data_IF_873073065888
#
_entry.id   IF_873073065888
#
_cell.length_a   1.000
_cell.length_b   1.000
_cell.length_c   1.000
_cell.angle_alpha   90.00
_cell.angle_beta   90.00
_cell.angle_gamma   90.00
#
_symmetry.space_group_name_H-M   'P 1'
#
loop_
_entity.id
_entity.type
_entity.pdbx_description
1 polymer ?
#
# COMPACT_ATOMS: atom_id res chain seq x y z
N UNK A 1 -5.95 27.46 40.36
CA UNK A 1 -7.35 27.62 39.97
C UNK A 1 -7.24 25.84 39.40
N UNK A 2 -8.20 24.42 39.81
CA UNK A 2 -7.50 23.47 39.48
C UNK A 2 -7.83 23.16 37.95
N UNK A 3 -6.80 22.33 37.63
CA UNK A 3 -6.65 21.73 35.97
C UNK A 3 -7.54 21.68 35.33
N UNK A 4 -8.70 20.57 35.82
CA UNK A 4 -9.81 20.41 35.51
C UNK A 4 -10.61 20.70 34.76
N UNK A 5 -11.36 22.14 35.53
CA UNK A 5 -12.02 23.20 35.30
C UNK A 5 -11.15 24.21 33.85
N UNK A 6 -10.18 24.19 33.99
CA UNK A 6 -9.64 24.81 32.82
C UNK A 6 -9.67 24.37 31.12
N UNK A 7 -9.88 22.68 31.70
CA UNK A 7 -10.07 21.68 30.15
C UNK A 7 -11.28 21.94 29.69
N UNK A 8 -12.16 21.71 30.67
CA UNK A 8 -13.69 22.53 30.85
C UNK A 8 -14.05 23.26 30.29
N UNK A 9 -13.19 24.30 30.73
CA UNK A 9 -13.76 25.66 30.01
C UNK A 9 -12.90 25.50 28.69
N UNK A 10 -11.94 25.29 28.42
CA UNK A 10 -11.70 25.28 26.92
C UNK A 10 -12.06 24.71 25.79
N UNK A 11 -13.24 23.52 26.48
CA UNK A 11 -14.02 22.64 25.33
C UNK A 11 -15.43 23.26 25.28
N UNK A 12 -15.52 24.14 26.48
CA UNK A 12 -16.69 24.97 26.09
C UNK A 12 -17.12 26.27 25.14
N UNK A 13 -15.57 26.92 25.40
CA UNK A 13 -15.36 28.16 24.56
C UNK A 13 -14.76 27.65 23.17
N UNK A 14 -14.16 26.06 22.83
CA UNK A 14 -13.70 25.90 21.59
C UNK A 14 -15.54 25.60 20.78
N UNK A 15 -16.23 25.43 21.95
CA UNK A 15 -17.90 24.99 21.42
C UNK A 15 -18.56 26.57 20.60
N UNK A 16 -18.21 27.09 21.94
CA UNK A 16 -19.14 28.81 21.65
C UNK A 16 -18.59 29.20 20.33
N UNK A 17 -16.93 29.34 20.20
CA UNK A 17 -16.00 30.02 18.76
C UNK A 17 -16.36 28.92 17.37
N UNK A 18 -16.92 27.74 17.67
CA UNK A 18 -17.16 27.03 16.85
C UNK A 18 -18.59 28.15 15.96
N UNK A 19 -19.93 27.88 16.83
CA UNK A 19 -21.30 28.95 16.67
C UNK A 19 -20.62 29.67 16.04
N UNK A 20 -19.79 30.91 16.44
CA UNK A 20 -19.45 31.89 15.95
C UNK A 20 -18.36 32.19 14.67
N UNK A 21 -17.94 31.35 14.02
CA UNK A 21 -16.92 30.83 13.04
C UNK A 21 -17.51 30.08 12.19
N UNK A 22 -18.49 28.94 13.01
CA UNK A 22 -18.84 27.73 11.55
C UNK A 22 -18.63 28.12 10.30
N UNK A 23 -18.79 28.68 9.60
CA UNK A 23 -18.14 28.80 8.09
C UNK A 23 -17.24 28.83 7.86
N UNK A 24 -16.17 29.38 8.57
CA UNK A 24 -14.97 29.42 8.25
C UNK A 24 -13.96 27.93 8.86
N UNK A 25 -14.32 27.61 9.92
CA UNK A 25 -14.07 26.02 10.15
C UNK A 25 -14.79 25.08 9.51
N UNK A 26 -15.78 24.98 8.61
CA UNK A 26 -16.82 23.67 8.04
C UNK A 26 -15.74 24.47 6.85
N UNK A 27 -15.08 25.24 6.08
CA UNK A 27 -14.88 25.34 5.22
C UNK A 27 -13.42 24.81 5.26
N UNK A 28 -12.91 25.04 6.28
CA UNK A 28 -11.25 24.43 6.72
C UNK A 28 -11.60 23.04 7.12
N UNK A 29 -11.82 22.36 7.13
CA UNK A 29 -12.34 20.72 7.44
C UNK A 29 -12.75 20.37 6.76
N UNK A 30 -13.67 21.10 5.30
CA UNK A 30 -13.79 20.51 3.82
C UNK A 30 -12.61 20.24 3.58
N UNK A 31 -12.11 21.25 3.07
CA UNK A 31 -10.89 21.45 2.27
C UNK A 31 -9.48 20.25 3.02
N UNK A 32 -9.48 19.80 4.02
CA UNK A 32 -8.63 19.07 4.89
C UNK A 32 -9.18 17.51 4.73
N UNK A 33 -10.15 17.37 4.64
CA UNK A 33 -11.07 16.26 4.63
C UNK A 33 -10.94 15.75 3.12
N UNK A 34 -10.82 16.65 2.15
CA UNK A 34 -10.76 17.03 0.57
C UNK A 34 -9.01 15.92 0.17
N UNK A 35 -8.23 17.32 0.89
CA UNK A 35 -6.77 16.68 0.95
C UNK A 35 -6.61 15.25 1.50
N UNK A 36 -6.79 15.22 2.64
CA UNK A 36 -6.39 13.66 3.50
C UNK A 36 -7.65 12.22 2.58
N UNK A 37 -8.01 12.58 1.65
CA UNK A 37 -9.23 11.61 0.62
C UNK A 37 -8.23 11.22 -0.68
N UNK A 38 -7.67 11.91 -0.85
CA UNK A 38 -6.69 11.82 -1.40
C UNK A 38 -6.07 10.70 -1.72
N UNK A 39 -5.18 10.82 -0.76
CA UNK A 39 -3.81 10.16 -0.25
C UNK A 39 -4.65 8.75 0.06
N UNK A 40 -5.77 8.92 1.02
CA UNK A 40 -6.68 7.54 1.38
C UNK A 40 -7.08 6.58 0.21
N UNK A 41 -7.74 7.32 -0.74
CA UNK A 41 -8.19 6.48 -2.02
C UNK A 41 -7.22 5.96 -3.01
N UNK A 42 -6.05 6.64 -3.16
CA UNK A 42 -4.88 6.06 -3.81
C UNK A 42 -4.20 5.02 -2.80
N UNK A 43 -4.22 5.55 -1.78
CA UNK A 43 -3.28 4.06 -0.79
C UNK A 43 -4.51 2.94 -1.05
N UNK A 44 -6.07 2.91 -0.92
CA UNK A 44 -6.95 1.70 -0.66
C UNK A 44 -6.63 1.57 -2.05
N UNK A 45 -6.67 2.02 -3.64
CA UNK A 45 -6.55 1.50 -4.85
C UNK A 45 -5.56 0.79 -4.79
N UNK A 46 -4.21 1.19 -4.52
CA UNK A 46 -2.78 0.57 -4.57
C UNK A 46 -3.12 -0.96 -3.86
N UNK A 47 -3.39 -0.61 -2.80
CA UNK A 47 -3.61 -1.86 -2.30
C UNK A 47 -4.76 -3.08 -2.69
N UNK A 48 -5.55 -2.71 -3.26
CA UNK A 48 -6.70 -4.12 -3.60
C UNK A 48 -5.35 -4.18 -4.63
N UNK A 49 -5.04 -3.20 -5.19
CA UNK A 49 -4.59 -3.85 -6.80
C UNK A 49 -3.32 -4.90 -6.83
N UNK A 50 -2.60 -4.30 -5.98
CA UNK A 50 -1.52 -5.24 -5.72
C UNK A 50 -1.26 -6.95 -5.15
N UNK A 51 -2.71 -7.06 -4.88
CA UNK A 51 -2.68 -8.54 -4.06
C UNK A 51 -2.74 -9.30 -5.37
N UNK A 52 -3.90 -9.38 -6.37
CA UNK A 52 -3.19 -10.18 -7.38
C UNK A 52 -1.46 -10.45 -7.97
N UNK A 53 -1.45 -9.45 -8.14
CA UNK A 53 0.04 -9.54 -8.79
C UNK A 53 1.18 -9.79 -7.14
N UNK A 54 0.89 -9.98 -6.01
CA UNK A 54 1.05 -10.89 -4.83
C UNK A 54 1.23 -12.52 -5.18
N UNK A 55 -0.16 -12.91 -5.99
CA UNK A 55 -0.40 -13.81 -5.94
C UNK A 55 -0.07 -14.53 -7.07
N UNK A 56 0.60 -14.08 -8.14
CA UNK A 56 1.59 -14.77 -9.09
C UNK A 56 2.62 -15.38 -8.41
N UNK A 57 2.86 -16.54 -8.81
CA UNK A 57 3.84 -17.71 -8.48
C UNK A 57 5.50 -16.85 -8.67
N UNK A 58 6.07 -16.35 -8.61
CA UNK A 58 7.73 -16.00 -8.32
C UNK A 58 8.51 -16.99 -8.88
N UNK A 59 8.37 -18.27 -8.20
CA UNK A 59 8.68 -19.58 -8.54
C UNK A 59 9.25 -19.69 -9.65
N UNK A 60 10.67 -19.74 -9.97
CA UNK A 60 11.28 -20.60 -11.33
C UNK A 60 11.41 -21.72 -11.84
N UNK A 61 10.45 -22.22 -12.54
CA UNK A 61 10.57 -23.23 -12.85
C UNK A 61 11.73 -23.50 -13.69
N UNK A 62 12.93 -24.34 -13.67
CA UNK A 62 13.88 -24.65 -14.98
C UNK A 62 13.14 -26.27 -15.43
N UNK A 63 12.89 -25.95 -16.20
CA UNK A 63 12.52 -26.99 -17.48
C UNK A 63 13.86 -27.92 -17.94
N UNK A 64 13.84 -29.20 -17.35
CA UNK A 64 15.05 -30.08 -17.80
C UNK A 64 14.75 -30.98 -18.32
N UNK A 65 14.97 -31.12 -20.30
CA UNK A 65 14.60 -31.96 -21.07
C UNK A 65 15.82 -33.28 -21.08
N UNK A 66 15.18 -34.31 -20.55
CA UNK A 66 16.38 -35.34 -20.81
C UNK A 66 16.79 -36.36 -21.77
N UNK A 67 17.70 -37.11 -21.57
CA UNK A 67 18.05 -37.70 -23.12
C UNK A 67 17.48 -39.10 -23.16
N UNK A 68 16.98 -39.78 -24.24
CA UNK A 68 15.88 -40.78 -24.44
C UNK A 68 16.99 -42.36 -23.52
N UNK A 69 16.27 -42.81 -22.96
CA UNK A 69 16.62 -43.92 -22.26
C UNK A 69 17.23 -43.76 -20.82
N UNK A 70 17.48 -42.23 -20.18
CA UNK A 70 18.29 -42.32 -18.50
C UNK A 70 17.35 -42.62 -17.76
N UNK A 71 17.59 -43.34 -16.63
CA UNK A 71 16.79 -43.80 -15.14
C UNK A 71 16.37 -42.06 -14.34
N UNK A 72 15.25 -42.03 -14.63
CA UNK A 72 14.64 -40.60 -14.15
C UNK A 72 14.53 -40.64 -12.57
N UNK A 73 15.01 -42.04 -12.01
CA UNK A 73 14.44 -41.61 -10.72
C UNK A 73 16.22 -41.52 -9.91
N UNK A 74 17.28 -41.84 -10.70
CA UNK A 74 18.38 -40.97 -10.25
C UNK A 74 18.33 -39.38 -10.92
N UNK A 75 18.05 -39.33 -12.06
CA UNK A 75 18.28 -37.70 -12.24
C UNK A 75 17.48 -36.82 -11.07
N UNK A 76 16.06 -37.47 -10.72
CA UNK A 76 15.16 -36.86 -10.14
C UNK A 76 16.05 -36.40 -8.71
N UNK A 77 16.61 -37.31 -8.03
CA UNK A 77 17.34 -37.71 -6.51
C UNK A 77 18.81 -36.81 -7.06
N UNK A 78 19.57 -36.74 -8.05
CA UNK A 78 20.33 -35.34 -8.66
C UNK A 78 20.10 -34.35 -8.30
N UNK A 79 19.28 -34.15 -9.21
CA UNK A 79 18.44 -32.61 -8.81
C UNK A 79 17.67 -32.37 -7.52
N UNK A 80 17.21 -32.99 -6.97
CA UNK A 80 16.79 -32.76 -5.46
C UNK A 80 17.53 -32.76 -4.38
N UNK A 81 18.56 -32.99 -5.03
CA UNK A 81 20.19 -32.83 -4.02
C UNK A 81 20.76 -31.05 -3.82
N UNK A 82 20.13 -30.43 -5.01
CA UNK A 82 20.81 -29.02 -5.31
C UNK A 82 20.01 -28.23 -4.02
N UNK A 83 20.60 -27.43 -3.23
CA UNK A 83 20.14 -27.07 -2.51
C UNK A 83 19.20 -26.10 -2.64
N UNK A 84 19.43 -25.30 -3.79
CA UNK A 84 18.34 -24.27 -3.95
C UNK A 84 17.11 -24.92 -5.32
N UNK A 85 16.65 -26.24 -4.83
CA UNK A 85 15.44 -26.41 -5.76
C UNK A 85 14.32 -27.52 -4.35
N UNK A 86 13.34 -26.66 -4.67
CA UNK A 86 12.14 -26.77 -3.78
C UNK A 86 11.10 -27.90 -3.95
N UNK A 87 11.16 -28.01 -5.16
CA UNK A 87 10.20 -29.03 -5.84
C UNK A 87 10.76 -29.70 -7.30
N UNK A 88 10.84 -31.28 -7.21
CA UNK A 88 10.75 -31.55 -8.67
C UNK A 88 9.68 -32.38 -9.22
N UNK A 89 9.12 -31.92 -10.01
CA UNK A 89 8.17 -32.40 -10.78
C UNK A 89 8.73 -33.44 -11.58
N UNK A 90 8.37 -34.53 -11.97
CA UNK A 90 8.49 -35.36 -12.98
C UNK A 90 7.24 -35.42 -14.04
N UNK A 91 7.09 -34.87 -15.20
CA UNK A 91 6.01 -34.91 -16.03
C UNK A 91 6.53 -36.37 -16.99
N UNK A 92 6.25 -37.24 -17.32
CA UNK A 92 6.01 -38.07 -18.34
C UNK A 92 5.71 -37.87 -19.93
N UNK A 93 6.32 -38.40 -20.42
CA UNK A 93 6.27 -37.74 -21.77
C UNK A 93 4.51 -37.72 -22.71
N UNK A 94 3.73 -38.41 -21.55
CA UNK A 94 2.23 -38.82 -22.64
C UNK A 94 1.57 -37.44 -21.77
N UNK A 95 2.02 -36.77 -20.48
CA UNK A 95 1.61 -35.65 -20.00
C UNK A 95 1.60 -34.71 -20.53
N UNK A 96 3.28 -34.33 -20.86
CA UNK A 96 3.98 -33.41 -21.33
C UNK A 96 2.80 -32.92 -22.75
N UNK A 97 2.63 -33.92 -23.26
CA UNK A 97 1.83 -33.32 -24.62
C UNK A 97 0.88 -32.96 -24.48
N UNK A 98 -0.62 -33.35 -23.14
CA UNK A 98 -1.76 -32.75 -22.82
C UNK A 98 -1.75 -31.81 -22.15
N UNK A 99 -0.55 -30.99 -22.17
CA UNK A 99 -0.44 -29.52 -21.22
C UNK A 99 -0.13 -28.30 -22.43
N UNK A 100 0.78 -29.53 -22.91
CA UNK A 100 1.16 -27.92 -24.42
C UNK A 100 -0.15 -28.31 -25.38
N UNK A 101 -1.27 -29.55 -25.44
CA UNK A 101 -1.93 -29.19 -26.02
C UNK A 101 -3.03 -28.16 -25.67
N UNK A 102 -3.15 -28.17 -24.08
CA UNK A 102 -4.33 -27.54 -23.72
C UNK A 102 -3.81 -26.18 -23.91
N UNK A 103 -2.63 -25.48 -23.45
CA UNK A 103 -2.21 -24.76 -23.48
C UNK A 103 -1.97 -23.34 -25.06
N UNK A 104 -1.82 -24.45 -25.82
CA UNK A 104 -2.25 -24.33 -27.44
C UNK A 104 -3.22 -24.05 -28.14
N UNK A 105 -4.50 -24.59 -27.10
CA UNK A 105 -5.93 -24.58 -28.17
C UNK A 105 -5.93 -25.72 -28.70
N UNK A 106 -4.75 -26.43 -29.12
CA UNK A 106 -4.81 -27.57 -30.36
C UNK A 106 -5.98 -29.04 -29.35
N UNK A 107 -7.14 -29.18 -29.81
CA UNK A 107 -7.93 -30.14 -29.59
C UNK A 107 -7.74 -31.45 -30.15
N UNK A 108 -6.79 -32.14 -29.50
CA UNK A 108 -7.26 -33.54 -30.06
C UNK A 108 -5.82 -33.97 -31.66
N UNK A 109 -4.80 -33.51 -31.49
CA UNK A 109 -4.22 -33.92 -32.34
C UNK A 109 -3.41 -35.18 -31.99
N UNK A 110 -3.68 -36.00 -31.99
CA UNK A 110 -2.91 -37.53 -31.69
C UNK A 110 -1.59 -37.36 -32.29
N UNK A 111 -0.24 -36.90 -32.27
CA UNK A 111 0.87 -37.02 -32.62
C UNK A 111 1.03 -38.47 -32.89
N UNK A 112 1.39 -39.02 -33.81
CA UNK A 112 1.69 -40.93 -33.64
C UNK A 112 3.17 -40.82 -33.60
N UNK A 113 4.20 -39.71 -33.18
CA UNK A 113 5.19 -40.42 -32.69
C UNK A 113 4.99 -38.94 -31.89
N UNK A 114 5.61 -39.56 -30.62
CA UNK A 114 5.83 -38.46 -29.26
C UNK A 114 7.54 -37.51 -29.37
N UNK A 115 7.80 -36.76 -30.11
CA UNK A 115 8.95 -36.17 -30.66
C UNK A 115 9.09 -35.55 -28.76
N UNK A 116 8.50 -35.76 -28.55
CA UNK A 116 9.16 -35.04 -26.91
C UNK A 116 9.69 -35.88 -25.64
N UNK A 117 10.74 -35.80 -25.23
CA UNK A 117 11.54 -36.43 -24.09
C UNK A 117 10.94 -36.46 -22.64
N UNK A 118 10.90 -37.10 -21.86
CA UNK A 118 10.46 -36.97 -20.64
C UNK A 118 11.17 -35.75 -19.85
N UNK A 119 10.41 -34.93 -19.55
CA UNK A 119 10.65 -33.26 -18.85
C UNK A 119 10.48 -33.48 -17.28
N UNK A 120 11.91 -32.78 -16.56
CA UNK A 120 11.93 -32.56 -15.21
C UNK A 120 11.59 -31.27 -15.03
N UNK A 121 10.68 -30.75 -13.86
CA UNK A 121 10.52 -29.52 -13.98
C UNK A 121 10.92 -29.56 -12.37
N UNK A 122 12.04 -28.45 -12.60
CA UNK A 122 12.55 -28.18 -11.03
C UNK A 122 12.13 -26.87 -10.39
N UNK A 123 11.87 -26.64 -9.55
CA UNK A 123 11.09 -25.55 -9.27
C UNK A 123 12.22 -25.22 -8.48
N UNK A 124 13.15 -23.78 -8.33
CA UNK A 124 14.00 -23.20 -7.78
C UNK A 124 12.86 -22.45 -6.67
N UNK A 125 13.92 -22.27 -5.38
CA UNK A 125 13.12 -21.50 -4.65
C UNK A 125 12.76 -19.74 -4.91
N UNK A 126 11.98 -19.96 -4.50
CA UNK A 126 11.49 -17.92 -4.81
C UNK A 126 12.82 -16.84 -4.21
N UNK A 127 12.87 -17.68 -3.23
CA UNK A 127 14.31 -16.59 -2.22
C UNK A 127 15.78 -16.86 -2.84
N UNK A 128 15.84 -17.68 -4.52
CA UNK A 128 17.20 -17.67 -4.70
C UNK A 128 17.41 -16.70 -5.53
N UNK A 129 18.42 -16.00 -5.49
CA UNK A 129 18.95 -14.68 -6.51
C UNK A 129 19.53 -15.17 -7.52
N UNK A 130 19.22 -14.32 -9.07
CA UNK A 130 18.78 -14.30 -10.69
C UNK A 130 20.34 -15.27 -10.15
N UNK A 131 21.66 -14.68 -10.01
CA UNK A 131 23.41 -15.26 -9.87
C UNK A 131 23.04 -16.98 -9.32
N UNK A 132 22.20 -17.20 -8.47
CA UNK A 132 22.17 -18.46 -7.86
C UNK A 132 21.19 -19.69 -8.70
N UNK A 133 20.31 -19.05 -9.31
CA UNK A 133 19.45 -19.80 -10.45
C UNK A 133 20.17 -19.83 -11.61
N UNK A 134 21.46 -19.50 -12.21
CA UNK A 134 22.02 -19.33 -12.99
C UNK A 134 23.12 -20.44 -12.36
N UNK A 135 23.89 -20.55 -11.22
CA UNK A 135 24.82 -21.60 -10.70
C UNK A 135 24.12 -22.79 -10.22
N UNK A 136 22.59 -22.60 -10.26
CA UNK A 136 21.56 -24.03 -9.79
C UNK A 136 21.70 -24.49 -11.12
N UNK A 137 21.15 -23.77 -12.10
CA UNK A 137 20.87 -23.98 -13.87
C UNK A 137 22.75 -24.85 -14.05
N UNK A 138 23.79 -24.20 -14.22
CA UNK A 138 25.08 -25.19 -14.50
C UNK A 138 25.32 -26.21 -13.83
N UNK A 139 24.86 -26.50 -12.33
CA UNK A 139 24.69 -27.74 -11.91
C UNK A 139 24.18 -28.87 -12.97
N UNK A 140 23.12 -28.53 -12.98
CA UNK A 140 22.34 -29.61 -13.58
C UNK A 140 22.35 -29.59 -14.95
N UNK A 141 23.21 -28.82 -15.74
CA UNK A 141 24.01 -29.18 -16.67
C UNK A 141 24.55 -30.24 -16.89
N UNK A 142 25.98 -30.25 -15.81
CA UNK A 142 26.50 -31.33 -15.94
C UNK A 142 25.90 -32.92 -15.55
N UNK A 143 25.23 -32.72 -14.93
CA UNK A 143 24.82 -34.04 -14.61
C UNK A 143 24.27 -35.16 -16.00
N UNK A 144 25.10 -36.03 -15.63
CA UNK A 144 25.05 -37.49 -16.78
C UNK A 144 23.44 -37.55 -17.09
N UNK A 145 22.58 -37.38 -18.06
CA UNK A 145 21.72 -37.77 -19.17
C UNK A 145 20.55 -36.18 -19.19
N UNK A 146 20.89 -35.21 -19.01
CA UNK A 146 20.23 -33.86 -18.99
C UNK A 146 20.71 -33.51 -20.90
N UNK A 147 19.82 -32.85 -21.97
CA UNK A 147 20.10 -32.91 -22.69
C UNK A 147 20.36 -31.06 -23.08
N UNK A 148 19.25 -30.38 -22.20
CA UNK A 148 19.15 -29.11 -22.47
C UNK A 148 17.77 -28.34 -21.70
N UNK A 149 18.40 -27.67 -21.28
CA UNK A 149 17.75 -26.57 -20.21
C UNK A 149 17.05 -25.40 -20.43
N UNK A 150 15.84 -25.34 -20.30
CA UNK A 150 14.89 -23.81 -20.93
C UNK A 150 14.79 -23.30 -19.79
N UNK A 151 15.56 -22.58 -19.44
CA UNK A 151 15.30 -21.58 -18.48
C UNK A 151 15.34 -19.69 -19.05
N UNK A 152 14.79 -18.94 -18.31
CA UNK A 152 14.53 -18.01 -19.33
C UNK A 152 14.76 -16.85 -17.45
N UNK A 153 15.76 -15.97 -17.48
CA UNK A 153 16.32 -15.41 -16.45
C UNK A 153 15.85 -13.98 -16.66
N UNK A 154 16.16 -13.51 -18.02
CA UNK A 154 15.80 -12.09 -18.21
C UNK A 154 13.97 -11.85 -18.25
N UNK A 155 13.05 -12.47 -17.97
CA UNK A 155 11.86 -11.60 -17.66
C UNK A 155 11.78 -11.71 -15.98
N UNK A 156 12.87 -12.02 -15.34
CA UNK A 156 12.40 -11.77 -13.96
C UNK A 156 13.60 -10.39 -13.37
N UNK A 157 14.90 -10.24 -14.01
CA UNK A 157 15.43 -9.34 -13.93
C UNK A 157 14.37 -7.98 -14.07
N UNK A 158 14.05 -8.26 -15.67
CA UNK A 158 13.03 -6.78 -16.18
C UNK A 158 11.85 -6.92 -15.21
N UNK A 159 11.31 -7.93 -14.74
CA UNK A 159 10.33 -7.80 -13.44
C UNK A 159 10.76 -6.64 -12.27
N UNK A 160 11.31 -7.51 -11.50
CA UNK A 160 12.07 -6.88 -10.22
C UNK A 160 13.04 -5.50 -10.64
N UNK A 161 13.34 -5.65 -11.51
CA UNK A 161 13.67 -3.62 -12.13
C UNK A 161 12.54 -2.97 -12.33
N UNK A 162 11.62 -3.41 -12.84
CA UNK A 162 10.28 -2.51 -13.09
C UNK A 162 9.40 -2.40 -11.81
N UNK A 163 9.07 -3.40 -10.72
CA UNK A 163 8.78 -3.41 -9.40
C UNK A 163 9.34 -2.46 -8.38
N UNK A 164 10.79 -2.59 -8.65
CA UNK A 164 11.88 -1.47 -7.70
C UNK A 164 11.76 -0.01 -8.33
N UNK A 165 11.46 -0.04 -9.70
CA UNK A 165 11.29 1.53 -9.62
C UNK A 165 9.60 1.95 -9.54
N UNK A 166 9.10 1.00 -9.87
CA UNK A 166 7.04 1.06 -9.44
C UNK A 166 7.55 1.51 -7.59
N UNK A 167 8.41 0.86 -6.87
CA UNK A 167 8.14 0.96 -5.37
C UNK A 167 8.88 2.10 -5.54
N UNK A 168 10.17 2.61 -5.93
CA UNK A 168 10.40 4.35 -5.69
C UNK A 168 9.61 5.03 -6.43
N UNK A 169 9.28 5.39 -7.30
CA UNK A 169 8.56 5.73 -7.88
C UNK A 169 6.82 6.06 -6.60
N UNK A 170 6.39 5.13 -6.21
CA UNK A 170 5.74 4.97 -5.05
C UNK A 170 5.96 5.95 -3.67
N UNK A 171 7.09 5.60 -3.36
CA UNK A 171 7.77 6.16 -1.88
C UNK A 171 7.94 8.05 -2.43
N UNK A 172 8.48 8.17 -3.66
CA UNK A 172 8.36 9.58 -3.92
C UNK A 172 6.84 10.31 -4.37
N UNK A 173 5.96 9.63 -4.69
CA UNK A 173 4.73 10.24 -4.89
C UNK A 173 4.36 10.28 -3.42
N UNK A 174 4.52 8.93 -2.56
CA UNK A 174 3.72 9.28 -1.12
C UNK A 174 4.50 10.60 -0.12
N UNK A 175 5.94 10.51 -0.41
CA UNK A 175 6.51 12.01 0.31
C UNK A 175 6.09 13.19 -0.42
N UNK A 176 5.72 13.12 -1.49
CA UNK A 176 5.19 14.86 -2.22
C UNK A 176 3.33 14.69 -1.49
N UNK A 177 2.42 13.62 -1.66
CA UNK A 177 1.09 13.93 -0.66
C UNK A 177 1.65 13.98 0.37
N UNK A 178 2.47 13.46 1.24
CA UNK A 178 2.95 13.52 2.74
C UNK A 178 3.02 15.54 2.85
N UNK A 179 3.60 15.52 2.09
CA UNK A 179 4.27 17.27 2.12
C UNK A 179 2.85 18.47 1.92
N UNK A 180 2.14 17.56 0.80
CA UNK A 180 1.08 18.63 -0.04
C UNK A 180 -0.08 18.48 1.23
N UNK A 181 -0.21 17.41 1.85
CA UNK A 181 -1.12 17.21 3.23
C UNK A 181 -1.01 18.00 4.34
N UNK A 182 0.51 18.11 4.82
CA UNK A 182 1.04 18.92 5.94
C UNK A 182 0.93 20.45 5.83
N UNK A 183 0.88 20.76 4.19
CA UNK A 183 0.45 22.34 3.87
C UNK A 183 -0.82 22.74 3.62
N UNK A 184 -1.73 21.66 3.51
CA UNK A 184 -2.96 22.33 3.04
C UNK A 184 -3.47 22.05 5.19
N UNK A 185 -3.51 21.38 5.89
CA UNK A 185 -3.77 21.46 7.49
C UNK A 185 -2.74 22.23 7.97
N UNK A 186 -1.27 22.08 7.78
CA UNK A 186 -0.66 23.96 8.37
C UNK A 186 -1.60 25.34 8.01
N UNK A 187 -2.41 25.17 6.48
CA UNK A 187 -3.12 26.37 6.11
C UNK A 187 -4.30 26.79 6.81
N UNK A 188 -5.05 25.50 6.62
CA UNK A 188 -6.43 25.22 7.81
C UNK A 188 -6.05 25.64 9.62
N UNK A 189 -5.21 25.60 10.05
CA UNK A 189 -4.88 25.77 10.92
C UNK A 189 -4.29 27.03 10.97
N UNK A 190 -3.47 27.69 10.47
CA UNK A 190 -3.47 29.24 10.47
C UNK A 190 -4.91 29.66 9.85
N UNK A 191 -5.65 29.52 8.98
CA UNK A 191 -6.89 30.30 8.72
C UNK A 191 -8.09 30.38 10.10
N UNK A 192 -7.92 29.08 10.46
CA UNK A 192 -8.61 29.45 12.26
C UNK A 192 -8.10 30.10 12.94
N UNK A 193 -6.84 29.99 12.98
CA UNK A 193 -6.10 30.58 14.52
C UNK A 193 -6.18 32.14 14.08
N UNK A 194 -6.04 32.80 12.84
CA UNK A 194 -6.00 34.20 12.46
C UNK A 194 -7.81 34.43 13.06
N UNK A 195 -8.59 33.88 12.87
CA UNK A 195 -10.21 34.38 13.37
C UNK A 195 -9.74 34.50 14.93
N UNK A 196 -9.31 34.17 15.82
CA UNK A 196 -9.09 33.94 17.15
C UNK A 196 -7.78 34.99 17.97
N UNK A 197 -7.33 35.03 16.82
CA UNK A 197 -6.52 36.41 17.19
C UNK A 197 -6.14 37.64 17.86
N UNK A 198 -7.37 38.37 17.68
CA UNK A 198 -8.22 39.26 18.58
C UNK A 198 -8.65 38.80 20.27
N UNK A 199 -9.28 37.61 20.31
CA UNK A 199 -9.53 37.28 21.78
C UNK A 199 -8.15 36.64 22.37
N UNK A 200 -7.12 36.10 21.77
CA UNK A 200 -5.81 35.95 22.50
C UNK A 200 -5.18 37.23 22.91
N UNK A 201 -5.26 38.19 22.31
CA UNK A 201 -4.73 39.47 22.24
C UNK A 201 -5.45 39.99 23.88
N UNK A 202 -6.58 39.93 23.93
CA UNK A 202 -7.55 40.35 25.03
C UNK A 202 -6.86 39.51 26.41
N UNK A 203 -6.68 38.55 26.10
CA UNK A 203 -6.02 37.57 27.14
C UNK A 203 -4.75 37.60 27.46
N UNK A 204 -3.91 37.88 26.38
CA UNK A 204 -2.71 38.38 27.12
C UNK A 204 -2.53 39.67 27.87
N UNK A 205 -3.40 40.54 27.64
CA UNK A 205 -3.52 42.33 28.30
C UNK A 205 -4.16 42.19 29.70
N UNK A 206 -5.07 40.84 29.79
CA UNK A 206 -5.94 40.47 31.24
C UNK A 206 -4.65 39.66 32.03
N UNK A 207 -3.26 39.41 32.01
CA UNK A 207 -2.34 39.11 32.47
C UNK A 207 -2.51 36.99 32.09
N UNK A 208 -2.70 36.60 31.57
CA UNK A 208 -3.43 35.45 31.10
C UNK A 208 -2.32 34.31 31.15
N UNK A 209 -1.68 33.03 31.67
CA UNK A 209 -0.78 32.56 31.95
C UNK A 209 -0.61 31.96 29.85
N UNK A 210 0.36 31.75 29.59
CA UNK A 210 0.65 31.57 28.12
C UNK A 210 -0.21 30.01 27.81
N UNK A 211 0.19 28.91 28.96
CA UNK A 211 -0.46 27.61 28.62
C UNK A 211 -1.84 27.69 28.51
N UNK A 212 -2.48 28.67 29.21
CA UNK A 212 -3.84 28.76 29.78
C UNK A 212 -4.66 29.41 28.06
N UNK A 213 -3.74 30.82 27.65
CA UNK A 213 -4.14 30.78 26.55
C UNK A 213 -4.18 29.96 25.33
N UNK A 214 -3.30 29.22 25.21
CA UNK A 214 -2.82 28.20 24.43
C UNK A 214 -3.74 27.18 24.10
N UNK A 215 -4.33 26.48 25.60
CA UNK A 215 -5.14 25.27 25.20
C UNK A 215 -6.50 25.40 24.28
N UNK A 216 -7.28 26.39 24.32
CA UNK A 216 -8.52 26.15 23.25
C UNK A 216 -7.69 26.48 21.71
N UNK A 217 -6.77 26.55 21.14
CA UNK A 217 -5.93 26.50 20.01
C UNK A 217 -6.07 25.04 19.80
N UNK A 218 -4.88 24.34 20.77
CA UNK A 218 -5.26 23.12 20.85
C UNK A 218 -6.06 22.08 20.71
N UNK A 219 -7.28 22.18 21.22
CA UNK A 219 -7.90 21.37 21.13
C UNK A 219 -9.27 22.05 20.08
N UNK A 220 -9.16 22.70 19.76
CA UNK A 220 -9.85 23.08 17.74
C UNK A 220 -8.58 22.68 16.68
N UNK A 221 -7.76 22.51 17.10
CA UNK A 221 -7.14 22.33 16.13
C UNK A 221 -7.44 19.99 16.00
N UNK A 222 -7.14 19.68 17.04
CA UNK A 222 -7.75 18.25 17.34
C UNK A 222 -9.02 17.74 16.71
N UNK A 223 -10.03 18.71 17.18
CA UNK A 223 -11.37 18.23 16.70
C UNK A 223 -11.19 18.43 15.09
N UNK A 224 -11.39 19.68 14.48
CA UNK A 224 -10.80 20.02 12.93
C UNK A 224 -10.37 18.79 12.30
N UNK A 225 -9.24 18.05 12.65
CA UNK A 225 -8.53 17.00 12.19
C UNK A 225 -9.45 16.37 12.22
N UNK A 226 -9.72 15.70 13.78
CA UNK A 226 -10.73 14.64 13.98
C UNK A 226 -11.68 14.15 12.98
N UNK A 227 -12.61 15.90 12.78
CA UNK A 227 -13.40 15.92 11.71
C UNK A 227 -13.23 15.55 10.36
N UNK A 228 -12.44 16.20 9.91
CA UNK A 228 -11.73 16.13 8.73
C UNK A 228 -11.47 14.74 8.15
N UNK A 229 -10.44 13.87 8.98
CA UNK A 229 -10.42 12.75 9.11
C UNK A 229 -11.34 11.56 8.52
N UNK A 230 -12.45 12.24 9.45
CA UNK A 230 -13.72 11.05 9.75
C UNK A 230 -14.57 11.48 8.22
N UNK A 231 -14.34 12.56 7.75
CA UNK A 231 -15.09 13.44 6.66
C UNK A 231 -14.50 12.48 5.42
N UNK A 232 -12.93 12.66 5.62
CA UNK A 232 -12.20 11.93 4.41
C UNK A 232 -12.72 10.48 3.78
N UNK A 233 -12.67 9.70 5.23
CA UNK A 233 -13.24 8.33 5.16
C UNK A 233 -14.39 7.86 4.61
N UNK A 234 -15.65 9.40 4.94
CA UNK A 234 -16.70 8.90 4.24
C UNK A 234 -16.26 9.57 2.84
N UNK A 235 -15.63 10.44 2.52
CA UNK A 235 -15.81 10.65 0.93
C UNK A 235 -15.16 9.42 0.51
N UNK A 236 -14.20 8.59 0.59
CA UNK A 236 -13.28 7.70 0.19
C UNK A 236 -14.22 6.14 0.13
N UNK A 237 -14.76 6.23 1.22
CA UNK A 237 -16.04 5.06 1.48
C UNK A 237 -17.12 5.55 0.15
N UNK A 238 -17.76 6.58 -0.11
CA UNK A 238 -18.59 7.02 -1.25
C UNK A 238 -17.74 6.75 -2.29
N UNK A 239 -16.74 6.84 -2.88
CA UNK A 239 -16.18 6.69 -4.04
C UNK A 239 -15.58 5.33 -4.43
N UNK A 240 -15.39 4.34 -3.28
CA UNK A 240 -15.19 3.27 -3.54
C UNK A 240 -16.63 2.44 -3.71
N UNK A 241 -17.73 2.85 -2.95
CA UNK A 241 -19.25 2.45 -3.37
C UNK A 241 -19.48 2.62 -5.01
N UNK A 242 -18.94 3.83 -5.59
CA UNK A 242 -19.44 4.29 -7.09
C UNK A 242 -18.75 3.71 -7.70
N UNK A 243 -17.28 3.31 -7.32
CA UNK A 243 -16.28 2.63 -8.46
C UNK A 243 -16.31 1.47 -8.16
N UNK A 244 -17.08 1.06 -7.29
CA UNK A 244 -17.35 -1.14 -6.57
C UNK A 244 -18.36 -1.64 -7.80
N UNK A 245 -19.44 -1.14 -8.81
CA UNK A 245 -19.97 -1.40 -9.29
C UNK A 245 -19.39 -1.38 -10.63
N UNK A 246 -18.72 -0.70 -11.32
CA UNK A 246 -18.10 -0.52 -12.34
C UNK A 246 -17.21 -1.65 -12.27
N UNK A 247 -16.48 -1.71 -11.41
CA UNK A 247 -15.31 -2.42 -11.44
C UNK A 247 -15.65 -3.68 -10.77
N UNK A 248 -16.15 -4.49 -10.03
CA UNK A 248 -16.80 -5.56 -10.18
C UNK A 248 -17.39 -6.07 -11.30
N UNK A 249 -18.12 -5.33 -11.81
CA UNK A 249 -18.60 -5.72 -13.54
C UNK A 249 -17.60 -6.39 -14.27
N UNK A 250 -16.53 -5.75 -14.32
CA UNK A 250 -15.06 -6.01 -14.71
C UNK A 250 -14.45 -7.12 -14.52
N UNK A 251 -14.17 -7.51 -13.12
CA UNK A 251 -13.75 -8.11 -12.17
C UNK A 251 -14.41 -9.25 -12.76
N UNK A 252 -15.86 -9.78 -12.80
CA UNK A 252 -16.83 -10.97 -13.10
C UNK A 252 -16.29 -11.29 -14.48
N UNK A 253 -16.16 -10.43 -15.56
CA UNK A 253 -15.83 -10.50 -17.15
C UNK A 253 -14.39 -11.50 -17.27
N UNK A 254 -13.62 -11.24 -16.53
CA UNK A 254 -12.02 -12.29 -15.88
C UNK A 254 -12.04 -12.75 -15.01
N UNK A 255 -13.52 -13.13 -14.58
CA UNK A 255 -13.32 -14.14 -13.11
C UNK A 255 -12.53 -13.85 -12.03
N UNK A 256 -11.55 -12.73 -11.95
CA UNK A 256 -11.18 -12.47 -10.71
C UNK A 256 -12.36 -12.07 -9.73
N UNK A 257 -12.08 -12.63 -8.77
CA UNK A 257 -12.95 -11.84 -7.74
C UNK A 257 -12.15 -10.61 -7.18
N UNK A 258 -12.26 -9.46 -7.60
CA UNK A 258 -11.57 -7.58 -7.31
C UNK A 258 -13.06 -7.55 -6.34
N UNK A 259 -13.11 -7.39 -4.94
CA UNK A 259 -13.55 -6.78 -3.87
C UNK A 259 -12.95 -5.83 -3.68
N UNK A 260 -13.19 -4.46 -3.76
CA UNK A 260 -12.57 -2.89 -3.32
C UNK A 260 -13.46 -2.47 -2.24
N UNK A 261 -13.25 -3.33 -1.07
CA UNK A 261 -13.23 -3.39 0.34
C UNK A 261 -12.19 -1.77 1.53
N UNK A 262 -13.36 -1.27 1.91
CA UNK A 262 -12.58 -0.36 3.17
C UNK A 262 -11.29 -1.01 3.73
N UNK A 263 -9.97 -0.58 4.07
CA UNK A 263 -9.48 -1.11 4.91
C UNK A 263 -10.22 -1.45 6.28
N UNK A 264 -9.26 -2.72 6.88
CA UNK A 264 -10.43 -2.77 8.57
C UNK A 264 -10.05 -1.42 9.57
N UNK A 265 -11.43 -1.93 9.81
CA UNK A 265 -11.81 -0.49 10.88
C UNK A 265 -10.63 -0.12 11.63
N UNK A 266 -9.34 -1.16 12.69
CA UNK A 266 -8.42 -1.23 12.63
C UNK A 266 -7.42 0.53 12.30
N UNK A 267 -7.19 0.25 10.83
CA UNK A 267 -6.79 0.73 9.98
C UNK A 267 -7.02 2.25 10.08
N UNK A 268 -8.89 2.30 10.00
CA UNK A 268 -8.98 3.75 9.85
C UNK A 268 -9.05 4.54 11.22
N UNK A 269 -9.28 3.96 12.22
CA UNK A 269 -9.16 4.19 13.74
C UNK A 269 -7.77 4.75 14.10
N UNK A 270 -6.90 4.09 13.66
CA UNK A 270 -5.75 4.43 13.66
C UNK A 270 -5.05 5.89 12.96
N UNK A 271 -5.94 5.56 11.68
CA UNK A 271 -5.63 7.29 10.84
C UNK A 271 -6.16 8.41 11.66
N UNK A 272 -7.26 8.37 11.86
CA UNK A 272 -8.09 8.83 12.65
C UNK A 272 -7.54 9.71 13.77
N UNK A 273 -6.98 8.49 14.40
CA UNK A 273 -6.00 9.29 15.93
C UNK A 273 -4.62 9.91 15.63
N UNK A 274 -4.03 9.18 14.59
CA UNK A 274 -2.63 10.06 14.13
C UNK A 274 -2.93 11.31 13.17
N UNK A 275 -4.10 11.68 12.64
CA UNK A 275 -4.52 12.87 12.04
C UNK A 275 -4.88 13.82 13.32
N UNK A 276 -5.43 13.65 14.23
CA UNK A 276 -5.90 14.21 15.25
C UNK A 276 -5.00 14.27 16.17
N UNK A 277 -3.79 13.78 16.09
CA UNK A 277 -2.57 14.10 17.17
C UNK A 277 -1.54 14.90 16.28
N UNK A 278 -1.50 15.09 14.90
CA UNK A 278 -0.77 15.75 13.69
C UNK A 278 -1.57 16.87 14.18
N UNK A 279 -2.22 17.55 13.84
CA UNK A 279 -3.76 18.63 14.39
C UNK A 279 -3.62 19.34 15.44
N UNK A 280 -3.65 18.48 16.57
CA UNK A 280 -3.26 19.25 17.80
C UNK A 280 -1.28 20.01 17.94
N UNK A 281 -0.65 19.05 17.23
CA UNK A 281 0.79 19.46 17.91
C UNK A 281 0.73 20.61 16.63
N UNK A 282 0.41 20.53 15.37
CA UNK A 282 0.56 21.33 14.36
C UNK A 282 -0.19 22.92 14.94
N UNK A 283 -1.17 22.70 16.05
CA UNK A 283 -2.03 24.04 16.30
C UNK A 283 -1.63 24.45 17.51
N UNK A 284 -0.31 23.41 18.52
CA UNK A 284 0.09 24.04 19.54
C UNK A 284 1.53 24.96 18.58
N UNK A 285 2.16 24.54 17.88
CA UNK A 285 3.25 25.04 17.53
C UNK A 285 2.38 26.52 16.91
N UNK A 286 1.66 26.29 15.97
CA UNK A 286 0.82 27.58 15.55
C UNK A 286 0.45 28.53 16.36
N UNK A 287 0.04 28.27 18.00
CA UNK A 287 -0.45 29.37 19.11
C UNK A 287 0.59 29.51 19.42
N UNK A 288 1.98 28.67 19.44
CA UNK A 288 3.10 29.30 20.26
C UNK A 288 3.75 30.47 19.60
N UNK A 289 3.80 30.30 18.03
CA UNK A 289 3.96 31.61 17.58
C UNK A 289 3.04 32.70 17.27
N UNK A 290 1.82 32.66 17.51
CA UNK A 290 0.73 33.60 17.94
C UNK A 290 1.62 34.60 19.04
N UNK A 291 1.56 33.59 19.90
CA UNK A 291 1.80 34.33 21.38
C UNK A 291 3.07 35.09 21.75
N UNK A 292 4.16 34.33 20.67
CA UNK A 292 5.50 35.32 20.25
C UNK A 292 5.82 36.59 19.90
N UNK A 293 4.83 36.63 18.91
CA UNK A 293 3.91 37.74 17.90
C UNK A 293 3.36 38.66 19.03
N UNK A 294 2.56 38.30 19.94
CA UNK A 294 1.72 38.96 20.98
C UNK A 294 2.62 39.78 22.08
N UNK A 295 4.05 39.57 22.07
CA UNK A 295 4.65 39.92 22.86
C UNK A 295 5.66 40.89 22.38
N UNK A 296 5.69 41.29 20.87
CA UNK A 296 6.33 42.24 20.84
C UNK A 296 5.67 43.22 19.94
#
# INVERSE_FOLDING_TARGET
MSYASSRAWALKETFRGFRQNFSLFSLATFLSALALSIPLFISTIFYELAEPIRQIPTSVEITVFTKSGTDMEKLSKAVAEIETIERVSLVPKDEAIRSLNEHLGLKDKAVKHNPLPDILIATVSSSTSPAGVDAAAGRIEKIEGVDMLAYETDWREKLDALSNAARLGLLCLGIVVLTLVMLVVAASIRLTTLSVQPQMKALYLFGASPSFAMRPIAWRGFILMMSASLGAIAITYAGLAVLGHPIATVARLYEVELALALPPVDWCAGFVIICSLIGYIIALLSAQDAWRKARR
#
